data_IF_599216371618
#
_entry.id   IF_599216371618
#
_cell.length_a   1.000
_cell.length_b   1.000
_cell.length_c   1.000
_cell.angle_alpha   90.00
_cell.angle_beta   90.00
_cell.angle_gamma   90.00
#
_symmetry.space_group_name_H-M   'P 1'
#
loop_
_entity.id
_entity.type
_entity.pdbx_description
1 polymer ?
#
# COMPACT_ATOMS: atom_id res chain seq x y z
N UNK A 1 1.05 7.16 -6.25
CA UNK A 1 1.37 5.60 -6.08
C UNK A 1 -0.03 5.29 -5.69
N UNK A 2 -0.18 4.47 -6.51
CA UNK A 2 -1.13 3.51 -6.25
C UNK A 2 -1.36 2.23 -5.45
N UNK A 3 -2.24 1.70 -4.83
CA UNK A 3 -2.40 0.93 -4.06
C UNK A 3 -3.61 -0.20 -4.60
N UNK A 4 -3.56 -1.44 -4.30
CA UNK A 4 -4.61 -2.89 -4.99
C UNK A 4 -4.39 -3.67 -4.23
N UNK A 5 -5.54 -4.00 -3.83
CA UNK A 5 -5.55 -5.55 -3.17
C UNK A 5 -7.10 -5.80 -2.87
N UNK A 6 -7.65 -6.55 -2.81
CA UNK A 6 -8.56 -7.60 -2.37
C UNK A 6 -8.92 -8.17 -1.32
N UNK A 7 -10.61 -8.03 -0.64
CA UNK A 7 -10.90 -8.60 0.43
C UNK A 7 -10.06 -7.84 1.83
N UNK A 8 -9.86 -8.50 2.60
CA UNK A 8 -9.12 -7.58 4.02
C UNK A 8 -7.77 -7.04 3.40
N UNK A 9 -7.11 -7.76 2.96
CA UNK A 9 -5.52 -6.91 2.39
C UNK A 9 -6.03 -5.63 1.69
N UNK A 10 -7.27 -5.25 0.62
CA UNK A 10 -7.54 -4.84 0.17
C UNK A 10 -7.89 -3.82 1.29
N UNK A 11 -8.19 -3.61 2.42
CA UNK A 11 -8.71 -2.91 3.44
C UNK A 11 -7.46 -2.29 4.44
N UNK A 12 -6.42 -3.14 4.27
CA UNK A 12 -4.94 -2.70 4.67
C UNK A 12 -4.11 -1.70 3.70
N UNK A 13 -4.52 -2.11 2.42
CA UNK A 13 -4.06 -1.23 1.16
C UNK A 13 -4.40 -0.05 1.56
N UNK A 14 -5.88 0.37 1.35
CA UNK A 14 -6.77 1.82 1.33
C UNK A 14 -5.78 2.19 2.93
N UNK A 15 -5.87 1.56 4.24
CA UNK A 15 -5.44 1.90 5.69
C UNK A 15 -4.12 2.63 5.04
N UNK A 16 -2.90 2.14 3.92
CA UNK A 16 -2.00 2.65 4.21
C UNK A 16 -1.54 3.49 3.02
N UNK A 17 -2.77 3.57 1.95
CA UNK A 17 -2.35 4.57 0.96
C UNK A 17 -3.24 6.10 1.58
N UNK A 18 -3.89 6.24 2.64
CA UNK A 18 -4.33 7.23 3.45
C UNK A 18 -3.43 7.52 4.21
N UNK A 19 -2.44 7.07 5.05
CA UNK A 19 -1.29 6.62 5.73
C UNK A 19 -0.03 7.64 4.76
N UNK A 20 -0.15 7.30 3.13
CA UNK A 20 1.09 7.86 2.52
C UNK A 20 0.40 9.43 2.40
N UNK A 21 -0.96 9.68 2.34
CA UNK A 21 -1.17 11.07 2.05
C UNK A 21 -1.61 11.58 2.64
N UNK A 22 -0.89 11.26 4.09
CA UNK A 22 -1.15 11.60 5.07
C UNK A 22 0.30 12.41 5.50
N UNK A 23 1.03 12.21 5.14
CA UNK A 23 2.66 12.35 5.37
C UNK A 23 3.20 12.55 3.51
N UNK A 24 2.26 13.20 2.95
CA UNK A 24 2.56 14.25 1.75
C UNK A 24 2.93 13.34 0.34
N UNK A 25 2.44 12.18 0.49
CA UNK A 25 3.00 11.11 -0.89
C UNK A 25 1.63 10.93 -1.07
N UNK A 26 1.25 12.06 -2.85
CA UNK A 26 -0.01 11.36 -3.13
C UNK A 26 -0.40 9.97 -3.47
N UNK A 27 -1.28 9.11 -2.84
CA UNK A 27 -1.61 7.93 -3.20
C UNK A 27 -3.32 8.06 -3.20
N UNK A 28 -3.46 6.75 -3.40
CA UNK A 28 -5.03 6.19 -4.24
C UNK A 28 -4.88 4.80 -3.66
N UNK A 29 -5.80 4.02 -3.02
CA UNK A 29 -6.51 2.97 -3.36
C UNK A 29 -7.57 3.46 -4.40
N UNK A 30 -7.03 1.78 -5.43
CA UNK A 30 -8.11 1.44 -6.60
C UNK A 30 -8.44 0.37 -6.48
N UNK A 31 -9.34 -0.54 -6.87
CA UNK A 31 -10.15 -1.93 -6.54
C UNK A 31 -9.54 -2.08 -7.87
N UNK A 32 -9.29 -3.48 -7.09
CA UNK A 32 -8.98 -4.87 -8.80
C UNK A 32 -10.16 -4.63 -10.27
N UNK A 33 -10.87 -5.12 -9.53
CA UNK A 33 -11.89 -5.51 -10.55
C UNK A 33 -12.41 -3.97 -11.01
N UNK A 34 -12.41 -2.79 -10.50
CA UNK A 34 -12.98 -0.96 -11.38
C UNK A 34 -12.07 -0.63 -11.83
N UNK A 35 -10.55 -1.68 -12.10
CA UNK A 35 -9.51 -1.22 -12.60
C UNK A 35 -10.03 -1.97 -14.01
N UNK A 36 -10.13 -2.91 -13.99
CA UNK A 36 -10.49 -3.35 -15.45
C UNK A 36 -11.84 -2.77 -16.61
N UNK A 37 -12.33 -1.91 -15.17
CA UNK A 37 -13.15 -1.02 -16.19
C UNK A 37 -13.73 0.51 -16.45
N UNK A 38 -12.22 0.95 -16.52
CA UNK A 38 -12.12 2.23 -16.98
C UNK A 38 -10.66 2.96 -16.00
N UNK A 39 -11.28 2.26 -14.67
CA UNK A 39 -9.95 3.31 -13.45
C UNK A 39 -8.45 3.00 -13.57
N UNK A 40 -8.00 2.54 -13.95
CA UNK A 40 -7.06 2.14 -14.77
C UNK A 40 -6.36 3.62 -15.50
N UNK A 41 -7.22 4.87 -15.73
CA UNK A 41 -7.19 5.99 -16.20
C UNK A 41 -6.40 6.38 -15.14
N UNK A 42 -6.39 6.39 -14.17
CA UNK A 42 -5.82 7.42 -13.43
C UNK A 42 -4.25 7.46 -12.72
N UNK A 43 -4.02 5.96 -13.27
CA UNK A 43 -2.32 5.51 -13.69
C UNK A 43 -1.15 6.87 -14.28
N UNK A 44 -0.58 7.57 -13.61
CA UNK A 44 0.37 8.73 -14.27
C UNK A 44 1.73 8.18 -14.48
N UNK A 45 2.50 8.58 -15.13
CA UNK A 45 3.98 8.17 -15.64
C UNK A 45 4.73 9.09 -14.46
N UNK A 46 5.63 7.60 -14.26
CA UNK A 46 6.14 7.67 -13.09
C UNK A 46 5.56 6.72 -11.41
N UNK A 47 3.90 6.29 -11.73
CA UNK A 47 3.60 6.23 -10.93
C UNK A 47 4.37 4.85 -10.21
N UNK A 48 3.92 4.66 -9.36
CA UNK A 48 4.49 3.22 -8.65
C UNK A 48 3.17 2.57 -7.86
N UNK A 49 2.98 1.24 -8.30
CA UNK A 49 1.92 0.40 -7.84
C UNK A 49 2.49 -0.35 -6.46
N UNK A 50 1.86 -0.71 -5.41
CA UNK A 50 1.79 -1.44 -4.27
C UNK A 50 0.52 -2.27 -4.21
N UNK A 51 1.16 -3.40 -4.19
CA UNK A 51 -0.09 -4.62 -4.24
C UNK A 51 0.31 -5.35 -2.81
N UNK A 52 -0.96 -6.24 -2.81
CA UNK A 52 -0.94 -6.64 -1.25
C UNK A 52 -1.72 -7.75 -2.02
N UNK A 53 -1.12 -9.06 -1.62
CA UNK A 53 -2.07 -10.22 -1.51
C UNK A 53 -1.13 -11.35 -0.85
N UNK A 54 -1.85 -12.18 -0.01
CA UNK A 54 -1.34 -13.11 1.01
C UNK A 54 -0.45 -13.92 0.45
N UNK A 55 -1.38 -14.94 -0.68
CA UNK A 55 -1.16 -16.34 -1.40
C UNK A 55 -0.20 -15.35 -2.63
N UNK A 56 -0.29 -14.45 -3.08
CA UNK A 56 0.69 -13.85 -4.42
C UNK A 56 0.27 -14.07 -5.50
N UNK A 57 -1.58 -15.27 -5.65
CA UNK A 57 -1.92 -15.40 -6.99
C UNK A 57 -3.40 -15.26 -6.75
N UNK A 58 -4.13 -14.47 -6.16
CA UNK A 58 -5.34 -13.69 -6.59
C UNK A 58 -5.39 -12.76 -7.89
N UNK A 59 -5.84 -13.92 -8.50
CA UNK A 59 -6.44 -13.55 -10.51
C UNK A 59 -6.82 -12.07 -10.68
N UNK A 60 -7.80 -11.55 -9.86
CA UNK A 60 -7.94 -10.32 -9.96
C UNK A 60 -6.22 -9.02 -10.57
N UNK A 61 -5.79 -9.41 -9.07
CA UNK A 61 -4.71 -8.40 -8.84
C UNK A 61 -3.26 -9.31 -10.04
N UNK A 62 -3.41 -10.52 -10.56
CA UNK A 62 -2.33 -11.02 -11.28
C UNK A 62 -2.83 -10.34 -12.85
N UNK A 63 -4.46 -10.55 -13.17
CA UNK A 63 -4.95 -9.37 -14.13
C UNK A 63 -4.21 -8.20 -14.70
N UNK A 64 -4.66 -7.41 -13.25
CA UNK A 64 -4.02 -5.96 -13.23
C UNK A 64 -3.09 -5.33 -13.37
N UNK A 65 -1.85 -6.59 -12.97
CA UNK A 65 -0.84 -6.31 -13.54
C UNK A 65 -0.30 -6.53 -14.55
N UNK A 66 -0.85 -7.57 -15.67
CA UNK A 66 -1.08 -6.99 -16.84
C UNK A 66 -1.45 -6.07 -17.85
N UNK A 67 -2.42 -5.69 -17.33
CA UNK A 67 -3.15 -4.20 -17.86
C UNK A 67 -2.64 -3.30 -17.51
N UNK A 68 -1.69 -3.30 -16.49
CA UNK A 68 -1.26 -1.80 -16.16
C UNK A 68 0.32 -1.46 -16.98
N UNK A 69 1.12 -2.50 -17.00
CA UNK A 69 1.90 -3.24 -18.01
C UNK A 69 1.80 -2.69 -19.22
N UNK A 70 0.51 -2.72 -19.93
CA UNK A 70 0.32 -2.41 -21.15
C UNK A 70 0.21 -1.22 -21.49
N UNK A 71 -0.47 -0.15 -20.73
CA UNK A 71 -0.30 0.96 -20.44
C UNK A 71 0.78 1.70 -20.28
N UNK A 72 1.67 1.04 -19.57
CA UNK A 72 2.94 1.76 -18.93
C UNK A 72 4.07 0.42 -18.73
N UNK A 73 4.86 0.12 -19.64
CA UNK A 73 5.69 -0.95 -19.32
C UNK A 73 6.73 -0.41 -18.70
N UNK A 74 7.16 0.43 -18.42
CA UNK A 74 8.07 0.64 -17.11
C UNK A 74 7.72 1.27 -15.71
N UNK A 75 6.84 0.59 -15.89
CA UNK A 75 5.56 0.84 -14.11
C UNK A 75 6.35 -0.17 -13.23
N UNK A 76 6.26 0.41 -12.30
CA UNK A 76 7.29 -0.38 -10.99
C UNK A 76 6.58 -0.61 -9.59
N UNK A 77 6.37 -2.35 -9.71
CA UNK A 77 5.72 -2.89 -8.84
C UNK A 77 6.93 -3.22 -7.57
N UNK A 78 5.85 -2.96 -6.35
CA UNK A 78 6.21 -4.06 -4.90
C UNK A 78 4.95 -4.75 -4.56
N UNK A 79 5.54 -5.72 -3.97
CA UNK A 79 4.27 -6.25 -3.47
C UNK A 79 4.53 -6.59 -1.89
N UNK A 80 3.15 -6.74 -1.17
CA UNK A 80 3.23 -7.23 -0.04
C UNK A 80 2.96 -8.60 -0.21
N UNK A 81 3.54 -9.61 0.22
CA UNK A 81 3.24 -11.57 0.27
C UNK A 81 4.18 -12.09 1.32
N UNK A 82 2.20 -12.81 1.66
CA UNK A 82 2.88 -14.39 2.11
C UNK A 82 4.05 -15.73 1.57
N UNK A 83 3.95 -15.43 0.10
CA UNK A 83 4.40 -15.87 -0.86
C UNK A 83 5.07 -15.71 -1.43
N UNK A 84 6.91 -15.74 -1.15
CA UNK A 84 7.51 -15.15 -2.22
C UNK A 84 8.02 -15.83 -3.12
N UNK A 85 7.41 -16.98 -3.66
CA UNK A 85 7.71 -17.69 -5.06
C UNK A 85 6.67 -17.44 -5.65
N UNK A 86 5.52 -16.62 -5.29
CA UNK A 86 4.14 -17.01 -6.21
C UNK A 86 4.73 -15.96 -7.61
N UNK A 87 3.29 -16.05 -8.47
CA UNK A 87 3.61 -14.90 -9.65
C UNK A 87 3.93 -13.42 -9.65
N UNK A 88 2.53 -13.34 -8.36
CA UNK A 88 3.14 -11.52 -8.34
C UNK A 88 4.39 -11.00 -7.48
N UNK A 89 5.04 -12.25 -6.86
CA UNK A 89 6.49 -11.57 -6.62
C UNK A 89 6.97 -11.91 -7.55
N UNK A 90 7.70 -12.76 -8.76
CA UNK A 90 8.18 -13.00 -9.51
C UNK A 90 8.10 -11.83 -10.71
N UNK A 91 7.14 -11.38 -10.64
CA UNK A 91 6.51 -10.00 -12.06
C UNK A 91 7.40 -8.85 -10.64
N UNK A 92 7.59 -8.73 -9.39
CA UNK A 92 7.57 -7.44 -8.81
C UNK A 92 8.92 -6.53 -8.36
N UNK A 93 9.08 -5.84 -8.55
CA UNK A 93 10.40 -5.24 -8.95
C UNK A 93 11.30 -5.41 -7.52
N UNK A 94 10.25 -4.98 -6.46
CA UNK A 94 10.25 -5.73 -5.27
C UNK A 94 9.36 -6.60 -4.22
N UNK A 95 9.82 -7.52 -3.98
CA UNK A 95 8.71 -8.19 -3.10
C UNK A 95 9.11 -8.34 -1.61
N UNK A 96 8.07 -7.80 -0.55
CA UNK A 96 8.39 -7.65 0.74
C UNK A 96 7.97 -8.63 1.25
N UNK A 97 8.25 -10.03 1.89
CA UNK A 97 7.75 -11.04 2.64
C UNK A 97 7.03 -10.71 4.21
N UNK A 98 6.00 -11.30 4.37
CA UNK A 98 5.53 -11.35 5.46
C UNK A 98 5.64 -12.74 6.63
N UNK A 99 6.46 -13.84 6.21
CA UNK A 99 7.41 -14.50 6.28
C UNK A 99 5.80 -15.85 6.94
N UNK A 100 4.88 -15.38 6.00
CA UNK A 100 3.79 -16.80 6.38
C UNK A 100 3.33 -16.65 8.04
N UNK A 101 2.99 -16.24 8.62
CA UNK A 101 2.90 -16.08 10.18
C UNK A 101 1.35 -17.34 10.17
N UNK A 102 1.17 -17.82 10.70
CA UNK A 102 0.46 -18.74 11.04
C UNK A 102 -0.87 -17.93 11.57
N UNK A 103 -2.27 -17.73 11.08
CA UNK A 103 -3.44 -17.31 11.38
C UNK A 103 -3.84 -17.92 12.75
N UNK A 104 -3.76 -16.07 13.68
CA UNK A 104 -4.43 -17.01 14.82
C UNK A 104 -6.29 -17.37 15.59
N UNK A 105 -6.79 -17.23 14.15
CA UNK A 105 -8.21 -17.78 14.58
C UNK A 105 -8.19 -19.21 14.74
N UNK A 106 -9.12 -19.78 15.31
CA UNK A 106 -9.08 -21.43 16.48
C UNK A 106 -9.35 -22.33 14.45
N UNK A 107 -9.86 -21.93 13.36
CA UNK A 107 -9.95 -22.66 11.76
C UNK A 107 -8.41 -22.40 11.15
N UNK A 108 -7.43 -21.29 11.81
CA UNK A 108 -6.23 -21.19 10.93
C UNK A 108 -6.53 -20.54 9.50
N UNK A 109 -7.45 -19.96 9.20
CA UNK A 109 -8.04 -19.35 7.79
C UNK A 109 -8.81 -18.08 7.89
N UNK A 110 -8.77 -17.54 9.08
CA UNK A 110 -9.10 -15.92 9.16
C UNK A 110 -8.17 -14.96 9.10
N UNK A 111 -7.93 -14.03 7.94
CA UNK A 111 -6.74 -13.26 7.77
C UNK A 111 -6.73 -12.17 9.53
N UNK A 112 -5.71 -12.59 9.79
CA UNK A 112 -5.80 -11.87 11.20
C UNK A 112 -4.30 -11.61 10.98
N UNK A 113 -3.41 -12.74 11.62
CA UNK A 113 -1.65 -12.06 11.84
C UNK A 113 -1.07 -12.08 10.86
N UNK A 114 -1.56 -12.20 9.30
CA UNK A 114 -1.18 -12.13 8.18
C UNK A 114 -1.09 -10.65 7.72
N UNK A 115 -2.96 -9.94 8.01
CA UNK A 115 -2.65 -8.59 7.45
C UNK A 115 -1.95 -7.77 8.56
N UNK A 116 -2.00 -7.99 10.09
CA UNK A 116 -1.20 -7.41 10.83
C UNK A 116 0.26 -7.41 10.52
N UNK A 117 0.70 -8.47 9.84
CA UNK A 117 2.10 -8.27 9.21
C UNK A 117 2.11 -7.40 8.09
N UNK A 118 0.97 -7.37 7.07
CA UNK A 118 1.01 -6.50 6.58
C UNK A 118 0.94 -5.47 6.42
N UNK A 119 0.13 -4.58 7.78
CA UNK A 119 -0.10 -3.30 8.34
C UNK A 119 1.29 -2.73 8.50
N UNK A 120 2.02 -3.54 9.25
CA UNK A 120 3.51 -3.04 10.12
C UNK A 120 4.47 -3.21 8.95
N UNK A 121 4.57 -3.55 7.69
CA UNK A 121 5.40 -3.12 6.70
C UNK A 121 4.72 -2.64 5.73
N UNK A 122 3.65 -1.85 5.64
CA UNK A 122 3.05 -0.95 5.12
C UNK A 122 3.77 0.22 6.02
N UNK A 123 3.29 0.51 7.60
CA UNK A 123 3.70 1.74 8.25
C UNK A 123 5.15 1.63 8.12
N UNK A 124 5.91 0.55 8.06
CA UNK A 124 7.40 0.75 7.74
C UNK A 124 8.16 1.50 6.55
N UNK A 125 7.33 1.56 5.21
CA UNK A 125 7.50 2.08 4.21
C UNK A 125 7.06 3.35 4.42
N UNK A 126 5.76 3.89 5.26
CA UNK A 126 5.44 5.34 5.62
C UNK A 126 6.90 5.66 5.64
N UNK A 127 6.78 5.33 7.15
CA UNK A 127 8.69 5.76 8.13
C UNK A 127 9.58 6.10 7.38
N UNK A 128 10.14 5.18 6.52
CA UNK A 128 10.99 5.01 5.69
C UNK A 128 11.31 6.11 4.67
N UNK A 129 10.09 6.26 3.67
CA UNK A 129 9.26 7.15 2.65
C UNK A 129 9.71 8.86 3.87
N UNK A 130 8.90 9.07 4.91
CA UNK A 130 8.82 10.40 5.45
C UNK A 130 10.55 10.85 5.69
N UNK A 131 11.23 9.42 6.41
CA UNK A 131 13.23 9.99 6.42
C UNK A 131 13.69 10.37 5.25
N UNK A 132 13.28 9.71 3.90
CA UNK A 132 13.66 10.10 2.67
C UNK A 132 13.41 11.29 2.13
N UNK A 133 12.50 11.37 2.42
CA UNK A 133 11.73 12.56 1.83
C UNK A 133 11.72 14.14 2.60
N UNK A 134 12.72 13.70 4.14
CA UNK A 134 13.02 14.67 4.75
C UNK A 134 11.64 15.41 5.47
N UNK A 135 10.70 14.42 5.89
CA UNK A 135 9.26 15.16 5.88
C UNK A 135 9.22 16.02 7.11
N UNK A 136 8.38 17.25 7.08
CA UNK A 136 8.98 17.92 8.76
C UNK A 136 7.46 17.98 9.28
N UNK A 137 7.82 18.33 10.73
CA UNK A 137 6.69 18.60 11.23
C UNK A 137 5.62 19.67 10.88
N UNK A 138 6.20 20.87 10.13
CA UNK A 138 5.35 22.15 9.45
C UNK A 138 4.93 21.49 8.38
N UNK A 139 5.20 20.62 7.83
CA UNK A 139 4.18 19.87 6.62
C UNK A 139 3.30 19.29 7.07
N UNK A 140 3.51 18.03 8.19
CA UNK A 140 2.64 17.83 8.53
C UNK A 140 1.64 18.02 8.86
N UNK A 141 1.75 19.43 9.76
CA UNK A 141 1.00 20.80 10.54
C UNK A 141 -0.33 20.79 9.30
N UNK A 142 0.27 21.47 8.17
CA UNK A 142 -0.43 21.68 6.89
C UNK A 142 -1.42 20.68 6.28
N UNK A 143 -1.00 19.66 6.49
CA UNK A 143 -2.36 18.14 5.94
C UNK A 143 -3.00 17.58 7.44
N UNK A 144 -2.90 18.19 8.62
CA UNK A 144 -3.85 17.84 9.85
C UNK A 144 -4.54 19.72 10.26
N UNK A 145 -5.38 19.56 10.17
CA UNK A 145 -5.90 21.04 10.64
C UNK A 145 -6.92 20.43 11.78
N UNK A 146 -7.31 19.77 12.20
CA UNK A 146 -8.37 19.09 13.15
C UNK A 146 -7.75 17.98 13.78
N UNK A 147 -8.26 18.05 15.37
CA UNK A 147 -8.48 17.17 15.94
C UNK A 147 -7.47 17.26 16.90
N UNK A 148 -6.79 16.51 17.83
CA UNK A 148 -5.70 16.45 18.86
C UNK A 148 -4.10 16.42 18.17
N UNK A 149 -4.14 15.88 16.88
CA UNK A 149 -2.68 16.16 16.07
C UNK A 149 -2.55 17.20 15.34
N UNK A 150 -3.65 17.53 14.67
CA UNK A 150 -3.40 18.87 14.32
C UNK A 150 -3.06 20.30 15.11
N UNK A 151 -3.64 19.99 16.48
CA UNK A 151 -3.29 20.68 17.75
C UNK A 151 -1.52 20.55 18.27
N UNK A 152 -1.42 20.01 18.23
CA UNK A 152 0.06 19.02 19.04
C UNK A 152 1.06 19.62 17.78
N UNK A 153 0.75 19.56 16.38
CA UNK A 153 1.43 19.80 15.49
C UNK A 153 1.90 21.40 15.30
N UNK A 154 0.88 22.20 15.13
CA UNK A 154 0.91 23.44 15.20
C UNK A 154 1.48 23.96 16.70
N UNK A 155 1.31 23.12 17.98
CA UNK A 155 2.16 23.45 19.08
C UNK A 155 3.57 23.61 18.71
N UNK A 156 4.22 22.34 18.31
CA UNK A 156 5.07 22.36 17.78
C UNK A 156 6.15 23.23 16.87
N UNK A 157 5.46 23.73 15.94
CA UNK A 157 6.06 24.51 15.12
C UNK A 157 6.07 26.20 15.50
N UNK A 158 5.45 26.43 16.94
CA UNK A 158 5.67 27.43 17.14
C UNK A 158 6.66 27.46 18.33
N UNK A 159 7.37 26.62 18.37
CA UNK A 159 8.53 26.50 19.53
C UNK A 159 10.01 26.33 18.89
#
# INVERSE_FOLDING_TARGET
MLFRSMGKAGQIAMNIATTFCSTGIPSVFLHPSEAQHGDLGILQKNDLLLLISNSGKTREIVELTRLAHNLDPDLKFIVITGNPDSPLAQESDVCLSTGKPAEVCTLGMTPTTSTTAMTVIGDILVVQTMKKTQFTIEEYSKRHHGGYLGEKSRSLCEK
#
